data_IF_997063292181
#
_entry.id   IF_997063292181
#
_cell.length_a   1.000
_cell.length_b   1.000
_cell.length_c   1.000
_cell.angle_alpha   90.00
_cell.angle_beta   90.00
_cell.angle_gamma   90.00
#
_symmetry.space_group_name_H-M   'P 1'
#
loop_
_entity.id
_entity.type
_entity.pdbx_description
1 polymer ?
#
# COMPACT_ATOMS: atom_id res chain seq x y z
N UNK A 1 0.92 -24.65 37.12
CA UNK A 1 -0.28 -24.68 36.28
C UNK A 1 -0.55 -23.83 36.11
N UNK A 2 -1.34 -22.71 36.78
CA UNK A 2 -1.97 -21.10 36.47
C UNK A 2 -0.61 -20.33 35.96
N UNK A 3 0.66 -20.29 36.17
CA UNK A 3 1.44 -19.65 35.54
C UNK A 3 1.47 -20.17 33.52
N UNK A 4 1.86 -21.24 33.61
CA UNK A 4 2.03 -22.24 32.00
C UNK A 4 0.82 -21.21 30.87
N UNK A 5 -0.65 -21.75 31.73
CA UNK A 5 -1.92 -20.61 31.54
C UNK A 5 -1.87 -19.29 30.48
N UNK A 6 -1.23 -18.72 31.65
CA UNK A 6 -1.53 -17.30 31.43
C UNK A 6 -0.56 -16.74 30.71
N UNK A 7 0.59 -17.72 30.10
CA UNK A 7 1.86 -17.33 29.50
C UNK A 7 1.12 -17.72 27.88
N UNK A 8 0.56 -18.57 27.41
CA UNK A 8 -0.22 -19.11 26.32
C UNK A 8 -1.35 -17.99 25.73
N UNK A 9 -1.76 -17.39 27.12
CA UNK A 9 -2.86 -16.48 26.49
C UNK A 9 -2.25 -14.74 25.97
N UNK A 10 -1.03 -15.11 26.70
CA UNK A 10 0.10 -13.60 26.34
C UNK A 10 0.46 -14.10 24.49
N UNK A 11 1.08 -15.38 24.73
CA UNK A 11 1.36 -15.24 23.26
C UNK A 11 0.29 -15.30 22.29
N UNK A 12 -0.72 -16.11 22.63
CA UNK A 12 -2.16 -15.87 21.56
C UNK A 12 -2.44 -14.18 21.32
N UNK A 13 -2.30 -13.46 22.15
CA UNK A 13 -2.16 -11.85 22.52
C UNK A 13 -1.20 -11.15 21.78
N UNK A 14 -0.42 -11.55 21.68
CA UNK A 14 0.40 -11.20 21.41
C UNK A 14 0.60 -11.33 19.77
N UNK A 15 0.77 -13.11 19.12
CA UNK A 15 0.65 -13.05 18.41
C UNK A 15 -0.22 -12.05 17.46
N UNK A 16 -1.98 -12.30 17.54
CA UNK A 16 -2.75 -11.59 17.22
C UNK A 16 -2.76 -10.24 16.93
N UNK A 17 -2.14 -9.55 17.83
CA UNK A 17 -1.08 -8.20 18.06
C UNK A 17 -0.50 -7.79 16.86
N UNK A 18 0.74 -8.63 16.44
CA UNK A 18 1.46 -8.86 15.60
C UNK A 18 1.07 -8.67 13.96
N UNK A 19 0.17 -9.96 14.14
CA UNK A 19 -0.68 -9.86 12.62
C UNK A 19 -1.82 -8.61 12.98
N UNK A 20 -2.58 -8.00 13.62
CA UNK A 20 -2.60 -6.85 13.60
C UNK A 20 -1.92 -5.65 12.76
N UNK A 21 -1.03 -5.42 13.55
CA UNK A 21 0.08 -4.60 13.15
C UNK A 21 0.53 -4.79 11.70
N UNK A 22 1.04 -5.77 11.71
CA UNK A 22 1.20 -6.06 10.04
C UNK A 22 -0.04 -5.61 8.91
N UNK A 23 -1.11 -5.99 9.35
CA UNK A 23 -2.18 -5.78 8.45
C UNK A 23 -2.13 -4.50 8.45
N UNK A 24 -2.38 -3.75 9.51
CA UNK A 24 -2.46 -2.32 9.49
C UNK A 24 -1.57 -1.61 8.67
N UNK A 25 -0.45 -1.74 8.71
CA UNK A 25 0.52 -1.34 8.13
C UNK A 25 1.08 -1.42 6.76
N UNK A 26 0.78 -3.08 6.55
CA UNK A 26 1.05 -3.22 5.30
C UNK A 26 0.19 -3.90 4.38
N UNK A 27 -1.17 -3.45 4.36
CA UNK A 27 -2.48 -4.11 3.54
C UNK A 27 -3.13 -2.85 4.12
N UNK A 28 -3.66 -2.09 4.82
CA UNK A 28 -4.70 -1.31 4.94
C UNK A 28 -3.98 -0.30 3.75
N UNK A 29 -2.68 0.12 3.80
CA UNK A 29 -2.02 1.55 3.35
C UNK A 29 -2.02 1.02 1.89
N UNK A 30 -2.93 2.27 0.93
CA UNK A 30 -2.93 2.14 -0.52
C UNK A 30 -1.69 3.05 -1.13
N UNK A 31 -0.83 1.90 -0.88
CA UNK A 31 0.83 2.36 -1.43
C UNK A 31 0.89 3.34 -2.99
N UNK A 32 1.13 4.64 -3.06
CA UNK A 32 1.03 5.68 -4.02
C UNK A 32 2.87 4.90 -4.97
N UNK A 33 3.11 3.37 -5.00
CA UNK A 33 3.89 3.25 -5.76
C UNK A 33 5.61 3.84 -4.84
N UNK A 34 6.94 3.83 -5.12
CA UNK A 34 8.06 3.78 -5.07
C UNK A 34 7.92 5.00 -4.59
N UNK A 35 7.37 6.20 -3.32
CA UNK A 35 7.76 7.37 -3.20
C UNK A 35 8.23 7.26 -1.86
N UNK A 36 9.32 7.92 -0.71
CA UNK A 36 9.56 7.87 0.28
C UNK A 36 9.47 9.43 0.73
N UNK A 37 8.99 10.07 1.52
CA UNK A 37 9.52 10.71 2.44
C UNK A 37 10.48 10.55 3.41
N UNK A 38 12.16 11.08 2.24
CA UNK A 38 13.19 11.09 3.49
C UNK A 38 13.23 12.50 4.55
N UNK A 39 12.72 13.46 4.04
CA UNK A 39 12.73 14.15 5.25
C UNK A 39 11.65 14.30 6.50
N UNK A 40 12.67 14.22 7.63
CA UNK A 40 12.03 14.26 9.20
C UNK A 40 10.97 15.05 9.09
N UNK A 41 10.45 15.05 10.29
CA UNK A 41 9.10 16.14 10.39
C UNK A 41 8.32 16.78 9.22
N UNK A 42 7.75 15.77 8.33
CA UNK A 42 7.44 16.52 7.09
C UNK A 42 6.09 16.40 7.24
N UNK A 43 5.47 15.46 8.09
CA UNK A 43 4.13 15.65 8.67
C UNK A 43 3.66 16.87 9.48
N UNK A 44 4.94 17.17 10.41
CA UNK A 44 4.48 18.30 10.80
C UNK A 44 4.40 20.07 10.22
N UNK A 45 4.70 19.72 8.93
CA UNK A 45 4.77 21.14 7.79
C UNK A 45 3.63 20.99 7.31
N UNK A 46 2.48 19.67 7.17
CA UNK A 46 1.06 19.70 6.81
C UNK A 46 0.53 19.84 8.01
N UNK A 47 0.62 19.22 8.73
CA UNK A 47 -0.15 19.69 10.37
C UNK A 47 -0.17 21.48 10.40
N UNK A 48 0.57 22.01 9.81
CA UNK A 48 1.02 23.63 10.27
C UNK A 48 0.51 24.38 8.89
N UNK A 49 0.30 23.30 7.71
CA UNK A 49 -0.93 23.58 6.98
C UNK A 49 -2.12 23.96 7.04
N UNK A 50 -2.68 23.45 8.59
CA UNK A 50 -4.12 22.78 8.94
C UNK A 50 -4.41 21.45 8.05
N UNK A 51 -3.57 20.34 7.48
CA UNK A 51 -3.94 19.46 7.74
C UNK A 51 -4.10 18.62 8.84
N UNK A 52 -5.30 17.40 9.10
CA UNK A 52 -5.47 17.26 10.12
C UNK A 52 -5.17 15.13 10.21
N UNK A 53 -4.88 15.01 8.82
CA UNK A 53 -4.56 13.72 8.92
C UNK A 53 -3.39 13.24 9.07
N UNK A 54 -1.93 13.52 9.17
CA UNK A 54 -1.40 13.48 9.64
C UNK A 54 -0.98 13.55 10.61
N UNK A 55 -1.57 14.44 11.58
CA UNK A 55 -1.95 14.25 13.17
C UNK A 55 -2.53 12.93 13.53
N UNK A 56 -3.26 12.59 13.19
CA UNK A 56 -4.18 11.34 13.43
C UNK A 56 -3.08 9.48 13.28
N UNK A 57 -2.12 9.89 11.77
CA UNK A 57 -1.76 9.14 11.51
C UNK A 57 -0.72 9.21 12.68
N UNK A 58 -0.04 9.79 13.12
CA UNK A 58 1.15 10.15 13.96
C UNK A 58 0.78 9.19 15.10
N UNK A 59 -0.45 9.75 15.73
CA UNK A 59 -0.47 9.21 16.85
C UNK A 59 -1.04 7.66 16.89
N UNK A 60 -1.70 7.21 15.50
CA UNK A 60 -2.04 6.24 15.03
C UNK A 60 -0.54 5.28 15.20
N UNK A 61 0.33 5.43 14.73
CA UNK A 61 1.71 4.77 14.89
C UNK A 61 2.07 4.63 16.09
N UNK A 62 1.97 5.89 17.09
CA UNK A 62 2.60 5.85 18.37
C UNK A 62 1.78 4.60 19.28
N UNK A 63 0.16 4.84 18.84
CA UNK A 63 -0.39 3.57 19.79
C UNK A 63 -0.13 2.68 19.30
N UNK A 64 0.37 2.27 17.87
CA UNK A 64 -0.14 0.74 17.53
C UNK A 64 1.38 0.20 17.95
N UNK A 65 2.43 0.68 18.14
CA UNK A 65 3.55 0.22 18.66
C UNK A 65 3.88 0.23 20.51
N UNK A 66 2.76 0.97 20.77
CA UNK A 66 2.81 0.75 22.77
C UNK A 66 2.94 -0.65 23.39
N UNK A 67 2.07 -1.40 22.48
CA UNK A 67 2.14 -2.88 22.93
C UNK A 67 3.28 -3.69 22.59
N UNK A 68 4.05 -3.37 21.23
CA UNK A 68 5.38 -3.91 21.20
C UNK A 68 6.60 -3.52 21.87
N UNK A 69 5.96 -2.71 22.59
CA UNK A 69 7.35 -2.09 23.85
C UNK A 69 6.78 -2.83 24.61
N UNK A 70 5.81 -3.20 25.41
CA UNK A 70 5.59 -3.76 26.57
C UNK A 70 6.01 -5.26 25.99
N UNK A 71 5.59 -5.92 25.55
CA UNK A 71 6.33 -7.18 24.82
C UNK A 71 8.07 -7.17 25.33
N UNK A 72 8.50 -6.54 24.09
CA UNK A 72 9.66 -6.23 24.23
C UNK A 72 10.76 -5.92 25.53
N UNK A 73 10.26 -5.40 26.65
CA UNK A 73 10.36 -5.17 27.73
C UNK A 73 10.16 -6.47 28.67
N UNK A 74 9.06 -6.89 28.82
CA UNK A 74 8.55 -8.11 29.37
C UNK A 74 9.29 -9.23 28.55
N UNK A 75 10.11 -9.55 27.47
CA UNK A 75 10.68 -10.59 27.14
C UNK A 75 12.44 -9.91 28.04
N UNK A 76 12.62 -8.88 28.38
CA UNK A 76 14.15 -8.73 28.91
C UNK A 76 14.93 -8.05 27.78
N UNK A 77 14.27 -7.53 26.55
CA UNK A 77 15.21 -6.84 25.50
C UNK A 77 15.75 -5.66 26.20
N UNK A 78 17.29 -5.18 26.17
CA UNK A 78 17.83 -4.47 27.20
C UNK A 78 17.71 -2.58 26.59
N UNK A 79 18.03 -2.94 24.77
CA UNK A 79 17.36 -1.89 24.52
C UNK A 79 16.19 -1.83 23.78
N UNK A 80 15.16 -1.72 24.25
CA UNK A 80 13.75 -1.57 23.59
C UNK A 80 14.01 -0.32 22.38
N UNK A 81 14.31 0.97 22.69
CA UNK A 81 14.68 2.08 21.70
C UNK A 81 14.57 1.33 20.37
N UNK A 82 16.42 0.81 20.38
CA UNK A 82 16.72 0.34 19.07
C UNK A 82 15.99 -1.05 18.67
N UNK A 83 15.93 -1.88 19.82
CA UNK A 83 14.55 -2.76 19.20
C UNK A 83 13.31 -2.45 18.30
N UNK A 84 12.78 -1.28 18.70
CA UNK A 84 11.53 -0.58 18.24
C UNK A 84 11.92 -0.11 16.63
N UNK A 85 13.46 0.35 16.80
CA UNK A 85 13.71 1.37 15.77
C UNK A 85 13.97 0.18 14.24
N UNK A 86 14.61 -0.85 14.33
CA UNK A 86 14.96 -1.71 13.78
C UNK A 86 13.30 -2.89 13.25
N UNK A 87 12.66 -2.92 14.14
CA UNK A 87 11.04 -3.26 13.58
C UNK A 87 10.55 -2.51 12.56
N UNK A 88 10.29 -0.96 13.30
CA UNK A 88 9.58 0.13 12.35
C UNK A 88 10.34 0.50 11.34
N UNK A 89 11.73 0.47 11.08
CA UNK A 89 12.91 0.46 9.71
C UNK A 89 12.41 -1.48 8.75
N UNK A 90 12.27 -2.40 9.51
CA UNK A 90 12.34 -3.10 8.84
C UNK A 90 10.52 -3.14 8.19
N UNK A 91 9.32 -2.81 8.48
CA UNK A 91 8.21 -2.34 8.16
C UNK A 91 8.50 -1.23 6.95
N UNK A 92 9.05 -0.42 7.07
CA UNK A 92 8.98 0.49 6.31
C UNK A 92 10.09 -0.10 4.89
N UNK A 93 11.59 -0.85 5.27
CA UNK A 93 11.65 -1.60 3.59
C UNK A 93 10.56 -2.64 3.31
N UNK A 94 9.86 -2.98 3.73
CA UNK A 94 9.17 -3.87 3.59
C UNK A 94 8.03 -3.10 2.43
N UNK A 95 7.18 -1.93 2.91
CA UNK A 95 6.58 -1.22 2.57
C UNK A 95 7.48 -0.42 0.96
N UNK A 96 8.33 -0.23 0.65
CA UNK A 96 8.76 0.51 -0.20
C UNK A 96 9.22 -0.93 -0.81
N UNK A 97 10.05 -1.96 -0.58
CA UNK A 97 10.33 -3.23 -1.69
C UNK A 97 9.31 -3.53 -2.42
N UNK A 98 8.04 -3.30 -1.76
CA UNK A 98 6.97 -4.66 -2.06
C UNK A 98 5.62 -3.47 -2.74
N UNK A 99 6.18 -2.14 -2.72
CA UNK A 99 5.44 -1.03 -3.05
C UNK A 99 3.42 -1.22 -2.68
N UNK A 100 3.86 -1.64 -1.02
CA UNK A 100 2.81 -1.44 0.08
C UNK A 100 2.62 -0.52 0.98
N UNK A 101 3.53 0.69 0.61
CA UNK A 101 2.98 2.56 1.08
C UNK A 101 4.32 2.99 0.77
N UNK A 102 4.42 4.00 1.24
CA UNK A 102 5.29 5.24 1.55
C UNK A 102 6.27 4.89 2.66
N UNK A 103 7.61 5.19 2.03
CA UNK A 103 8.52 5.15 3.22
C UNK A 103 8.68 6.40 3.84
N UNK A 104 8.55 6.38 4.84
CA UNK A 104 7.96 7.91 6.14
C UNK A 104 9.01 7.74 7.09
N UNK A 105 10.34 9.15 6.85
CA UNK A 105 11.04 8.95 8.36
C UNK A 105 9.93 8.90 9.48
N UNK A 106 9.34 9.83 9.37
CA UNK A 106 8.31 10.49 10.70
C UNK A 106 7.72 8.75 11.28
N UNK A 107 7.47 8.31 10.24
CA UNK A 107 7.15 6.86 10.94
C UNK A 107 7.84 5.97 11.71
N UNK A 108 9.28 6.44 11.70
CA UNK A 108 10.07 5.36 12.32
C UNK A 108 10.43 6.37 13.55
N UNK A 109 10.21 7.41 13.64
CA UNK A 109 10.64 8.62 15.24
C UNK A 109 8.70 7.88 16.26
N UNK A 110 7.38 8.44 15.08
CA UNK A 110 6.18 7.63 16.25
C UNK A 110 6.04 6.58 16.70
N UNK A 111 6.52 5.62 15.99
CA UNK A 111 6.90 3.99 16.38
C UNK A 111 7.97 3.38 17.19
N UNK A 112 9.23 4.30 17.26
CA UNK A 112 10.08 4.08 17.94
C UNK A 112 9.57 4.60 19.61
N UNK A 113 8.97 6.03 19.48
CA UNK A 113 8.19 6.79 20.80
C UNK A 113 7.27 5.76 21.57
N UNK A 114 6.43 5.34 20.10
CA UNK A 114 5.24 4.06 20.83
C UNK A 114 6.18 2.96 22.28
N UNK A 115 7.47 2.37 21.50
CA UNK A 115 7.68 0.78 21.92
C UNK A 115 8.41 1.31 23.27
N UNK A 116 9.01 3.25 23.11
CA UNK A 116 9.89 3.32 24.49
C UNK A 116 8.87 3.68 25.27
N UNK A 117 7.45 4.42 25.30
CA UNK A 117 6.25 4.29 26.02
C UNK A 117 5.92 2.82 26.31
N UNK A 118 5.52 1.95 25.99
CA UNK A 118 5.45 1.10 25.55
C UNK A 118 5.74 -0.24 27.12
N UNK A 119 7.70 0.36 26.98
CA UNK A 119 8.76 -0.21 27.66
C UNK A 119 8.70 0.13 29.11
N UNK A 120 8.38 1.98 29.26
CA UNK A 120 8.43 2.93 30.28
C UNK A 120 7.17 2.68 31.30
N UNK A 121 5.64 2.10 30.69
CA UNK A 121 4.92 1.62 31.13
C UNK A 121 5.20 0.39 31.89
N UNK A 122 5.48 -0.83 31.73
CA UNK A 122 6.04 -1.82 32.14
C UNK A 122 7.41 -1.56 33.31
N UNK A 123 7.95 -0.97 33.08
CA UNK A 123 8.75 -0.40 34.15
C UNK A 123 8.76 0.13 35.08
N UNK A 124 7.20 1.03 34.75
CA UNK A 124 6.91 1.75 36.32
C UNK A 124 6.06 0.99 37.38
N UNK A 125 5.12 -0.27 36.40
CA UNK A 125 4.21 -0.73 36.81
C UNK A 125 4.88 -1.75 38.18
N UNK A 126 6.41 -2.18 37.83
CA UNK A 126 7.01 -3.07 38.58
C UNK A 126 6.40 -4.75 38.21
N UNK A 127 5.82 -4.89 36.87
CA UNK A 127 5.79 -6.12 36.64
C UNK A 127 6.40 -7.04 35.94
N UNK A 128 7.80 -7.60 36.07
CA UNK A 128 8.58 -8.86 35.18
C UNK A 128 7.51 -9.65 35.08
N UNK A 129 7.15 -9.41 33.71
CA UNK A 129 6.93 -11.03 32.98
C UNK A 129 7.81 -11.34 32.06
N UNK A 130 8.93 -12.51 33.30
CA UNK A 130 9.37 -13.06 32.77
C UNK A 130 8.75 -14.43 31.48
N UNK A 131 9.11 -14.39 30.73
CA UNK A 131 8.30 -15.55 29.48
C UNK A 131 9.83 -15.92 29.67
N UNK A 132 9.62 -17.65 29.31
CA UNK A 132 9.98 -18.66 29.60
C UNK A 132 11.18 -18.93 28.12
N UNK A 133 12.15 -19.49 27.82
CA UNK A 133 13.21 -19.51 27.09
C UNK A 133 12.08 -20.23 25.46
N UNK A 134 11.19 -20.96 25.95
CA UNK A 134 10.31 -21.93 24.72
C UNK A 134 9.23 -20.35 24.75
N UNK A 135 8.83 -19.54 25.08
CA UNK A 135 7.82 -18.79 24.74
C UNK A 135 8.53 -17.44 24.14
N UNK A 136 9.60 -17.18 24.13
CA UNK A 136 10.13 -16.37 23.35
C UNK A 136 10.71 -17.19 21.72
N UNK A 137 10.87 -18.12 21.72
CA UNK A 137 11.13 -18.46 20.29
C UNK A 137 9.95 -19.24 19.49
N UNK A 138 8.85 -19.13 20.26
CA UNK A 138 7.08 -18.92 19.99
C UNK A 138 6.74 -17.27 19.42
N UNK A 139 7.14 -16.66 20.06
CA UNK A 139 6.87 -15.58 19.90
C UNK A 139 8.05 -14.87 18.33
N UNK A 140 9.43 -15.14 18.46
CA UNK A 140 10.31 -15.01 17.10
C UNK A 140 9.25 -15.58 16.20
N UNK A 141 8.94 -16.98 16.43
CA UNK A 141 8.51 -17.74 15.08
C UNK A 141 7.26 -17.12 14.73
N UNK A 142 6.19 -16.61 15.75
CA UNK A 142 5.05 -15.78 15.32
C UNK A 142 5.46 -14.55 14.35
N UNK A 143 6.57 -14.18 14.45
CA UNK A 143 6.84 -12.90 13.86
C UNK A 143 7.34 -13.21 12.72
N UNK A 144 8.43 -14.27 12.58
CA UNK A 144 8.88 -14.48 11.11
C UNK A 144 7.57 -14.97 10.40
N UNK A 145 6.80 -15.58 10.70
CA UNK A 145 5.40 -16.65 10.51
C UNK A 145 4.66 -15.57 9.57
N UNK A 146 4.47 -14.10 10.59
CA UNK A 146 3.67 -13.03 9.92
C UNK A 146 4.26 -12.02 9.11
N UNK A 147 5.68 -12.21 9.14
CA UNK A 147 6.03 -11.31 8.16
C UNK A 147 6.01 -12.05 6.83
N UNK A 148 5.70 -13.40 6.42
CA UNK A 148 5.29 -13.76 5.76
C UNK A 148 3.99 -13.95 4.88
N UNK A 149 3.26 -13.60 5.33
CA UNK A 149 1.62 -13.41 5.13
C UNK A 149 1.29 -12.16 3.88
N UNK A 150 2.22 -10.86 4.04
CA UNK A 150 1.88 -10.06 2.92
C UNK A 150 2.55 -10.86 1.58
N UNK A 151 3.11 -11.14 1.90
CA UNK A 151 3.85 -11.79 0.42
C UNK A 151 2.71 -12.67 -0.14
N UNK A 152 2.65 -13.72 0.43
CA UNK A 152 1.16 -14.82 0.06
C UNK A 152 0.22 -14.19 -0.05
N UNK A 153 -0.43 -12.64 0.68
CA UNK A 153 -1.28 -12.21 0.07
C UNK A 153 -0.94 -11.46 -1.48
N UNK A 154 -0.03 -11.07 -1.09
CA UNK A 154 0.71 -10.12 -3.34
C UNK A 154 0.78 -11.22 -3.89
N UNK A 155 0.83 -11.74 -3.54
CA UNK A 155 0.87 -13.43 -4.98
C UNK A 155 -0.61 -13.78 -4.97
N UNK A 156 -1.29 -13.68 -4.27
CA UNK A 156 -2.93 -14.42 -4.49
C UNK A 156 -3.21 -13.09 -5.12
N UNK A 157 -3.26 -11.89 -4.86
CA UNK A 157 -3.98 -10.95 -5.08
C UNK A 157 -3.53 -10.67 -7.31
N UNK A 158 -2.09 -10.93 -7.43
CA UNK A 158 -1.27 -10.53 -8.58
C UNK A 158 -2.24 -11.99 -8.76
N UNK A 159 -1.82 -13.13 -8.51
CA UNK A 159 -2.71 -14.26 -9.22
C UNK A 159 -4.13 -13.69 -10.25
N UNK A 160 -4.90 -13.44 -8.73
CA UNK A 160 -6.19 -12.97 -9.11
C UNK A 160 -6.30 -11.63 -10.33
N UNK A 161 -5.42 -10.77 -10.10
CA UNK A 161 -5.09 -9.67 -11.56
C UNK A 161 -5.11 -10.06 -12.45
N UNK A 162 -4.02 -10.92 -12.65
CA UNK A 162 -4.06 -11.87 -13.88
C UNK A 162 -5.12 -12.21 -14.88
N UNK A 163 -5.44 -13.23 -13.83
CA UNK A 163 -7.08 -14.06 -13.92
C UNK A 163 -8.18 -12.79 -14.89
N UNK A 164 -8.17 -11.95 -13.82
CA UNK A 164 -9.46 -11.22 -14.65
C UNK A 164 -8.32 -10.27 -15.90
N UNK A 165 -7.43 -9.72 -15.91
CA UNK A 165 -7.03 -9.31 -17.37
C UNK A 165 -6.86 -10.22 -18.14
N UNK A 166 -7.17 -11.27 -18.33
CA UNK A 166 -7.36 -12.57 -19.37
C UNK A 166 -8.84 -12.35 -19.87
N UNK A 167 -9.81 -12.15 -19.13
CA UNK A 167 -11.46 -12.19 -19.56
C UNK A 167 -11.37 -11.05 -20.80
N UNK A 168 -10.30 -9.91 -20.54
CA UNK A 168 -10.68 -9.20 -21.80
C UNK A 168 -9.55 -9.06 -22.77
N UNK A 169 -9.09 -10.36 -23.25
CA UNK A 169 -8.12 -10.91 -24.46
C UNK A 169 -9.40 -10.64 -25.80
N UNK A 170 -8.78 -10.26 -26.59
CA UNK A 170 -9.59 -10.24 -27.45
C UNK A 170 -9.90 -11.17 -28.17
N UNK A 171 -11.16 -11.76 -28.89
CA UNK A 171 -11.73 -12.79 -29.93
C UNK A 171 -11.29 -13.34 -30.54
N UNK A 172 -9.56 -12.39 -31.34
CA UNK A 172 -8.34 -13.21 -32.47
C UNK A 172 -7.57 -13.67 -31.13
N UNK A 173 -7.49 -13.83 -30.24
CA UNK A 173 -6.62 -14.26 -29.25
C UNK A 173 -5.70 -13.49 -29.06
N UNK A 174 -5.66 -12.13 -29.53
CA UNK A 174 -4.50 -11.24 -28.86
C UNK A 174 -4.52 -10.96 -27.06
N UNK A 175 -3.90 -11.10 -26.69
CA UNK A 175 -3.57 -11.16 -25.01
C UNK A 175 -3.63 -9.52 -24.45
N UNK A 176 -4.56 -8.96 -23.60
CA UNK A 176 -4.23 -8.02 -22.88
C UNK A 176 -3.29 -8.16 -22.25
N UNK A 177 -2.30 -7.27 -22.40
CA UNK A 177 -1.24 -7.04 -21.49
C UNK A 177 -0.70 -6.68 -20.53
N UNK A 178 -1.75 -5.54 -19.71
CA UNK A 178 -2.26 -4.89 -18.60
C UNK A 178 -2.91 -5.61 -17.57
N UNK A 179 -1.85 -5.69 -16.63
CA UNK A 179 -2.59 -6.69 -15.22
C UNK A 179 -2.40 -5.18 -14.25
N UNK A 180 -3.94 -5.15 -13.86
CA UNK A 180 -4.00 -4.21 -12.76
C UNK A 180 -3.37 -4.33 -11.25
N UNK A 181 -2.65 -3.12 -10.48
CA UNK A 181 -2.97 -3.57 -9.47
C UNK A 181 -3.18 -3.75 -8.43
N UNK A 182 -4.87 -4.17 -8.51
CA UNK A 182 -6.00 -4.64 -7.44
C UNK A 182 -5.95 -3.67 -6.25
N UNK A 183 -5.95 -2.32 -6.18
CA UNK A 183 -5.56 -1.63 -5.05
C UNK A 183 -6.70 -0.40 -5.33
N UNK A 184 -7.63 -0.34 -4.25
CA UNK A 184 -8.80 0.20 -4.13
C UNK A 184 -8.28 1.76 -3.50
N UNK A 185 -8.85 2.44 -3.86
CA UNK A 185 -8.23 3.90 -3.12
C UNK A 185 -8.43 5.44 -3.61
N UNK A 186 -8.62 6.02 -2.41
CA UNK A 186 -8.88 7.52 -3.30
C UNK A 186 -7.55 7.66 -4.12
N UNK A 187 -7.85 8.48 -5.26
CA UNK A 187 -7.25 9.65 -6.31
C UNK A 187 -6.73 10.83 -4.95
N UNK A 188 -5.88 11.16 -5.23
CA UNK A 188 -4.94 12.26 -4.71
C UNK A 188 -5.60 13.16 -3.83
N UNK A 189 -5.51 13.70 -2.77
CA UNK A 189 -5.61 14.45 -2.65
C UNK A 189 -7.70 15.22 -2.80
N UNK A 190 -8.38 14.05 -3.24
CA UNK A 190 -9.42 14.28 -3.75
C UNK A 190 -10.26 13.14 -2.59
N UNK A 191 -11.99 13.06 -2.98
CA UNK A 191 -13.08 12.56 -2.94
C UNK A 191 -13.36 11.20 -3.51
N UNK A 192 -12.64 11.55 -5.38
CA UNK A 192 -12.61 10.32 -5.55
C UNK A 192 -12.27 9.14 -5.11
N UNK A 193 -12.88 7.89 -5.32
CA UNK A 193 -12.46 6.35 -4.78
C UNK A 193 -12.63 5.65 -5.98
N UNK A 194 -11.67 4.98 -6.27
CA UNK A 194 -11.05 3.91 -7.58
C UNK A 194 -11.05 2.43 -6.68
N UNK A 195 -12.12 1.54 -7.27
CA UNK A 195 -12.31 0.34 -6.76
C UNK A 195 -12.00 -0.57 -8.23
N UNK A 196 -11.97 -1.44 -7.87
CA UNK A 196 -11.52 -2.64 -8.77
C UNK A 196 -12.79 -3.56 -8.60
N UNK A 197 -13.45 -4.03 -9.49
CA UNK A 197 -14.88 -4.68 -9.47
C UNK A 197 -14.32 -6.44 -9.98
N UNK A 198 -15.40 -6.74 -9.53
CA UNK A 198 -15.14 -8.69 -9.74
C UNK A 198 -15.15 -9.10 -11.41
N UNK A 199 -15.35 -8.15 -12.13
CA UNK A 199 -14.95 -8.61 -13.40
C UNK A 199 -13.52 -8.22 -13.90
N UNK A 200 -12.54 -7.24 -13.33
CA UNK A 200 -11.57 -6.78 -13.99
C UNK A 200 -11.63 -5.57 -14.38
N UNK A 201 -13.06 -5.01 -14.64
CA UNK A 201 -13.25 -3.76 -14.55
C UNK A 201 -12.57 -2.61 -13.49
N UNK A 202 -12.96 -1.20 -13.34
CA UNK A 202 -12.54 -0.14 -12.14
C UNK A 202 -13.60 0.41 -13.00
N UNK A 203 -14.78 0.82 -11.19
CA UNK A 203 -15.28 1.75 -10.85
C UNK A 203 -14.72 2.84 -10.10
N UNK A 204 -14.85 4.47 -11.15
CA UNK A 204 -14.13 6.08 -10.50
C UNK A 204 -15.05 6.56 -10.22
N UNK A 205 -15.72 6.60 -8.76
CA UNK A 205 -17.16 7.30 -8.13
C UNK A 205 -16.33 8.66 -6.93
N UNK A 206 -17.07 9.75 -7.10
CA UNK A 206 -16.73 10.89 -6.33
C UNK A 206 -16.54 12.58 -7.02
N UNK A 207 -16.08 13.57 -6.47
CA UNK A 207 -16.35 14.37 -6.43
C UNK A 207 -14.88 15.04 -6.74
N UNK A 208 -13.97 15.72 -7.30
CA UNK A 208 -13.26 16.09 -7.56
C UNK A 208 -13.36 18.36 -7.96
N UNK A 209 -12.34 19.02 -6.78
CA UNK A 209 -12.21 20.37 -7.49
C UNK A 209 -11.05 20.45 -8.20
N UNK A 210 -10.25 19.60 -8.04
CA UNK A 210 -8.51 19.44 -8.71
C UNK A 210 -8.54 18.56 -9.51
N UNK A 211 -7.74 18.54 -10.50
CA UNK A 211 -7.06 17.69 -11.08
C UNK A 211 -6.01 16.46 -10.19
N UNK A 212 -6.78 15.31 -10.26
CA UNK A 212 -5.49 14.60 -9.56
C UNK A 212 -5.82 12.86 -10.44
N UNK A 213 -4.86 11.42 -9.61
CA UNK A 213 -4.20 10.77 -10.01
C UNK A 213 -4.27 9.51 -9.13
N UNK A 214 -4.74 8.00 -10.03
CA UNK A 214 -4.75 7.14 -8.99
C UNK A 214 -3.52 5.90 -9.96
N UNK A 215 -2.46 5.04 -9.07
CA UNK A 215 -1.75 4.79 -10.13
C UNK A 215 -2.38 3.23 -10.23
N UNK A 216 -2.56 2.45 -11.74
CA UNK A 216 -3.74 1.59 -12.09
C UNK A 216 -3.34 -0.04 -12.20
N UNK A 217 -2.14 0.71 -12.65
CA UNK A 217 -0.68 -0.29 -12.93
C UNK A 217 0.65 -0.04 -13.56
N UNK A 218 1.28 -0.98 -13.78
CA UNK A 218 2.82 -1.04 -14.05
C UNK A 218 3.14 -2.00 -15.11
N UNK A 219 3.50 -1.66 -16.44
CA UNK A 219 4.13 -2.82 -17.29
C UNK A 219 5.66 -2.25 -18.05
N UNK A 220 6.24 -3.03 -18.30
CA UNK A 220 6.72 -3.25 -19.22
C UNK A 220 6.86 -4.00 -20.47
N UNK A 221 6.89 -2.94 -21.58
CA UNK A 221 6.67 -3.36 -22.56
C UNK A 221 7.95 -3.74 -23.53
N UNK A 222 8.23 -4.81 -24.62
CA UNK A 222 9.18 -4.75 -25.73
C UNK A 222 8.88 -3.46 -26.54
N UNK A 223 9.61 -3.42 -27.70
CA UNK A 223 9.72 -2.78 -28.59
C UNK A 223 8.34 -3.42 -29.84
N UNK A 224 7.75 -2.44 -30.08
CA UNK A 224 6.66 -2.90 -31.30
C UNK A 224 5.05 -2.12 -31.04
N UNK A 225 4.53 -2.05 -31.70
CA UNK A 225 3.21 -1.08 -31.59
C UNK A 225 2.32 -1.87 -30.81
N UNK A 226 1.39 -0.91 -30.34
CA UNK A 226 0.64 -1.20 -29.22
C UNK A 226 -0.81 0.23 -29.43
N UNK A 227 -1.57 -0.71 -28.81
CA UNK A 227 -3.08 0.41 -28.72
C UNK A 227 -3.02 0.29 -26.98
N UNK A 228 -3.92 1.18 -26.88
CA UNK A 228 -4.10 1.31 -24.88
C UNK A 228 -5.44 1.98 -25.08
N UNK A 229 -6.79 1.32 -24.33
CA UNK A 229 -7.75 2.00 -24.77
C UNK A 229 -8.81 1.62 -23.34
N UNK A 230 -10.10 1.64 -22.98
CA UNK A 230 -10.36 1.46 -21.99
C UNK A 230 -11.40 2.13 -20.65
N UNK A 231 -11.81 3.28 -22.42
CA UNK A 231 -12.61 4.67 -21.20
C UNK A 231 -13.95 4.30 -22.43
N UNK A 232 -14.60 3.18 -23.16
CA UNK A 232 -15.82 3.23 -23.77
C UNK A 232 -16.96 3.27 -23.07
N UNK A 233 -17.63 4.62 -23.32
CA UNK A 233 -18.75 5.04 -22.53
C UNK A 233 -18.55 5.67 -21.29
N UNK A 234 -17.46 5.70 -20.78
CA UNK A 234 -16.50 7.03 -19.91
C UNK A 234 -16.87 8.55 -20.52
N UNK A 235 -17.33 9.37 -19.65
CA UNK A 235 -17.60 11.01 -19.65
C UNK A 235 -15.56 11.04 -19.65
N UNK A 236 -15.52 11.48 -21.19
CA UNK A 236 -14.23 11.89 -21.05
C UNK A 236 -13.56 13.46 -20.82
N UNK A 237 -14.79 13.91 -19.94
CA UNK A 237 -14.21 15.71 -19.55
C UNK A 237 -14.03 15.42 -18.40
N UNK A 238 -14.48 14.00 -17.17
CA UNK A 238 -14.45 13.84 -16.01
C UNK A 238 -13.21 12.61 -15.38
N UNK A 239 -12.91 11.78 -16.27
CA UNK A 239 -12.32 10.85 -16.61
C UNK A 239 -11.48 10.18 -17.63
N UNK A 240 -9.89 10.07 -17.52
CA UNK A 240 -9.08 9.79 -18.18
C UNK A 240 -7.93 8.68 -17.71
N UNK A 241 -7.52 7.85 -18.75
CA UNK A 241 -6.33 7.08 -18.45
C UNK A 241 -5.10 7.35 -19.25
N UNK A 242 -3.72 7.64 -18.40
CA UNK A 242 -2.56 8.41 -18.72
C UNK A 242 -1.49 7.00 -18.68
N UNK A 243 -0.60 7.16 -19.78
CA UNK A 243 0.62 6.73 -19.43
C UNK A 243 1.67 7.36 -19.10
N UNK A 244 2.50 6.90 -17.81
CA UNK A 244 3.70 7.82 -17.63
C UNK A 244 5.33 7.26 -17.86
N UNK A 245 5.95 7.72 -18.45
CA UNK A 245 7.54 7.17 -18.40
C UNK A 245 8.19 8.15 -18.06
N UNK A 246 9.08 7.32 -17.04
CA UNK A 246 9.98 8.65 -15.87
C UNK A 246 9.71 10.16 -15.30
N UNK A 247 8.66 9.34 -14.96
CA UNK A 247 7.47 10.90 -14.49
C UNK A 247 6.97 11.71 -15.39
N UNK A 248 6.77 11.45 -16.69
CA UNK A 248 6.45 12.57 -17.95
C UNK A 248 5.27 11.44 -18.41
N UNK A 249 4.19 12.47 -18.77
CA UNK A 249 3.45 11.52 -19.52
C UNK A 249 3.68 11.39 -20.77
N UNK A 250 3.67 9.95 -20.86
CA UNK A 250 3.99 9.37 -22.52
C UNK A 250 2.35 9.13 -22.95
N UNK A 251 2.86 9.35 -24.57
CA UNK A 251 1.44 9.82 -25.21
C UNK A 251 0.65 9.97 -25.63
N UNK A 252 -0.21 10.64 -26.36
CA UNK A 252 -1.34 11.43 -26.32
C UNK A 252 -2.38 10.90 -24.85
N UNK A 253 -2.93 11.80 -24.07
CA UNK A 253 -4.06 11.21 -23.46
C UNK A 253 -4.96 10.40 -24.05
N UNK A 254 -4.91 9.97 -23.41
CA UNK A 254 -6.28 8.74 -23.89
C UNK A 254 -7.78 9.11 -23.58
N UNK A 255 -7.45 10.62 -22.66
CA UNK A 255 -9.19 11.01 -22.10
C UNK A 255 -9.78 11.84 -23.43
N UNK A 256 -9.44 11.71 -24.58
CA UNK A 256 -10.03 12.32 -25.57
C UNK A 256 -10.35 11.24 -26.72
N UNK A 257 -9.67 10.05 -26.49
CA UNK A 257 -10.23 8.85 -27.31
C UNK A 257 -10.10 7.76 -27.15
N UNK A 258 -11.42 7.24 -27.94
CA UNK A 258 -11.48 5.49 -27.42
C UNK A 258 -10.15 4.24 -27.30
N UNK A 259 -9.02 4.72 -28.04
CA UNK A 259 -7.98 4.04 -28.38
C UNK A 259 -7.03 4.94 -28.74
N UNK A 260 -6.07 5.00 -27.91
CA UNK A 260 -5.16 5.54 -28.83
C UNK A 260 -3.56 4.24 -29.10
N UNK A 261 -2.92 4.47 -30.51
CA UNK A 261 -1.93 3.80 -30.90
C UNK A 261 -0.63 4.95 -30.63
N UNK A 262 0.37 3.66 -30.30
CA UNK A 262 2.03 4.07 -29.92
C UNK A 262 3.03 3.53 -30.60
N UNK A 263 3.83 3.63 -30.82
CA UNK A 263 5.27 2.61 -30.52
C UNK A 263 6.00 2.86 -30.07
N UNK A 264 6.70 1.84 -29.26
CA UNK A 264 8.11 2.09 -28.90
C UNK A 264 9.53 1.36 -29.55
N UNK A 265 10.67 2.07 -29.66
CA UNK A 265 11.94 1.24 -30.01
C UNK A 265 12.76 0.93 -29.61
N UNK A 266 12.34 1.24 -27.89
CA UNK A 266 13.14 0.12 -26.98
C UNK A 266 12.15 -0.25 -25.60
N UNK A 267 12.45 -1.53 -25.04
CA UNK A 267 12.06 -1.54 -24.08
C UNK A 267 11.80 -1.13 -22.96
N UNK A 268 10.01 -0.49 -22.52
CA UNK A 268 9.63 0.21 -21.94
C UNK A 268 8.93 0.44 -21.09
N UNK A 269 9.63 0.58 -19.58
CA UNK A 269 8.56 0.91 -18.03
C UNK A 269 7.82 1.62 -17.89
N UNK A 270 6.31 1.66 -18.02
CA UNK A 270 5.06 3.17 -18.32
C UNK A 270 4.52 2.60 -16.63
N UNK A 271 4.36 3.45 -16.03
CA UNK A 271 2.85 3.43 -15.51
C UNK A 271 1.73 4.07 -15.73
N UNK A 272 0.77 2.69 -15.49
CA UNK A 272 -0.77 3.70 -15.75
C UNK A 272 -1.43 3.78 -14.71
N UNK A 273 -2.44 4.84 -14.98
CA UNK A 273 -3.32 5.92 -14.03
C UNK A 273 -4.31 5.83 -14.87
N UNK A 274 -5.41 6.24 -13.59
CA UNK A 274 -6.86 7.21 -13.54
C UNK A 274 -6.15 8.43 -13.27
N UNK A 275 -6.81 9.52 -14.37
CA UNK A 275 -6.50 10.89 -14.17
C UNK A 275 -8.11 11.20 -13.75
N UNK A 276 -8.23 11.78 -13.07
CA UNK A 276 -10.14 12.52 -12.75
C UNK A 276 -9.37 14.11 -13.02
N UNK A 277 -10.37 14.77 -13.66
CA UNK A 277 -10.22 15.95 -13.84
C UNK A 277 -11.02 17.32 -12.87
N UNK A 278 -10.64 18.29 -13.22
CA UNK A 278 -11.15 19.43 -12.20
C UNK A 278 -12.76 19.62 -12.54
N UNK A 279 -13.02 19.87 -11.37
CA UNK A 279 -14.55 20.18 -11.35
C UNK A 279 -15.70 18.81 -11.50
N UNK A 280 -15.05 17.77 -11.28
CA UNK A 280 -15.51 16.56 -12.31
C UNK A 280 -16.83 16.37 -10.81
N UNK A 281 -17.74 15.25 -11.34
CA UNK A 281 -18.81 14.33 -10.70
C UNK A 281 -19.21 13.31 -11.28
N UNK A 282 -18.09 12.08 -10.78
CA UNK A 282 -18.04 10.85 -11.57
C UNK A 282 -18.85 9.83 -11.03
N UNK A 283 -19.31 8.91 -11.66
CA UNK A 283 -19.63 7.49 -11.71
C UNK A 283 -19.34 6.67 -12.64
N UNK A 284 -18.37 6.31 -13.44
CA UNK A 284 -17.74 6.28 -14.26
C UNK A 284 -17.26 4.28 -13.78
N UNK A 285 -16.71 3.75 -15.24
CA UNK A 285 -16.42 2.55 -15.33
C UNK A 285 -15.45 1.99 -16.33
N UNK A 286 -14.28 2.04 -16.21
CA UNK A 286 -13.50 1.81 -16.72
C UNK A 286 -13.09 0.33 -17.14
N UNK A 287 -12.67 0.23 -17.63
CA UNK A 287 -11.97 -1.09 -18.50
C UNK A 287 -10.50 -1.46 -19.56
N UNK A 288 -9.31 -0.38 -18.42
CA UNK A 288 -8.28 -0.16 -18.85
C UNK A 288 -7.47 -1.27 -19.84
N UNK A 289 -7.19 -1.47 -21.08
CA UNK A 289 -6.29 -2.64 -21.31
C UNK A 289 -4.86 -2.54 -22.46
N UNK A 290 -4.29 -2.77 -22.82
CA UNK A 290 -3.06 -2.45 -23.36
C UNK A 290 -2.88 -3.95 -24.07
N UNK A 291 -2.61 -3.83 -25.40
CA UNK A 291 -2.68 -5.21 -26.93
C UNK A 291 -1.87 -4.56 -27.10
N UNK A 292 -0.99 -5.57 -27.66
CA UNK A 292 0.43 -5.58 -28.88
C UNK A 292 -0.63 -5.26 -30.35
N UNK A 293 0.41 -4.75 -31.10
CA UNK A 293 -0.28 -4.91 -32.67
C UNK A 293 0.89 -6.01 -33.33
N UNK A 294 0.09 -6.37 -34.23
CA UNK A 294 0.91 -7.11 -35.01
C UNK A 294 1.94 -6.39 -36.05
#
# INVERSE_FOLDING_TARGET
MLSKKKDYIFCILFGAYIAAVLWITLFSRTGDGYRGFLLPLHSYVEICKGEWRPLLENIGNVVLFIPLGVALQSIGVRDVKKAGLLASLLIEVLQFTFALGTFECDDLIHNTLGAVIGAWCVGKIGGELRLDGGMRKVIFLSMVLFSTVPFGYKEVRQQKMVRLAAIYNREDGTKNLLVLNGKNGYAWDTDVYVEYLNDGSIQIKGTSDKRSWWPIGKITLEPGMYSFSGLSGVDKDTVGLELEKDNHRFAPDVGSVDEVKFTLEEPTKLMVYVSVYDGCDCDEIATPVIYKEG
#
